data_IF_837850338442
#
_entry.id   IF_837850338442
#
_cell.length_a   1.000
_cell.length_b   1.000
_cell.length_c   1.000
_cell.angle_alpha   90.00
_cell.angle_beta   90.00
_cell.angle_gamma   90.00
#
_symmetry.space_group_name_H-M   'P 1'
#
loop_
_entity.id
_entity.type
_entity.pdbx_description
1 polymer ?
#
# COMPACT_ATOMS: atom_id res chain seq x y z
N UNK A 1 52.33 9.60 32.24
CA UNK A 1 51.66 9.65 32.85
C UNK A 1 51.00 10.96 33.19
N UNK A 2 49.60 11.25 32.95
CA UNK A 2 48.76 11.95 33.51
C UNK A 2 47.60 11.19 33.85
N UNK A 3 46.75 11.55 35.04
CA UNK A 3 45.70 10.36 35.45
C UNK A 3 44.28 10.45 34.76
N UNK A 4 43.81 9.25 34.98
CA UNK A 4 42.29 9.23 34.86
C UNK A 4 41.38 9.69 35.18
N UNK A 5 40.38 10.67 34.96
CA UNK A 5 39.23 11.19 35.48
C UNK A 5 37.85 10.49 35.50
N UNK A 6 37.07 10.22 36.33
CA UNK A 6 35.81 8.96 37.00
C UNK A 6 34.96 9.58 36.17
N UNK A 7 34.37 8.18 35.64
CA UNK A 7 32.84 8.64 35.26
C UNK A 7 31.95 8.06 36.25
N UNK A 8 31.36 8.92 36.70
CA UNK A 8 29.92 9.16 37.79
C UNK A 8 28.52 8.21 37.39
N UNK A 9 28.37 7.55 38.43
CA UNK A 9 27.55 6.82 37.94
C UNK A 9 26.31 7.22 38.74
N UNK A 10 24.95 7.56 37.70
CA UNK A 10 23.57 8.06 38.46
C UNK A 10 22.98 6.59 38.34
N UNK A 11 22.68 6.22 39.83
CA UNK A 11 21.06 4.90 39.63
C UNK A 11 20.11 6.14 40.17
N UNK A 12 19.68 5.22 40.14
CA UNK A 12 17.83 5.61 41.10
C UNK A 12 16.76 5.71 39.57
N UNK A 13 15.54 5.32 39.41
CA UNK A 13 14.82 4.50 40.92
C UNK A 13 13.59 3.16 39.35
N UNK A 14 13.83 2.09 40.51
CA UNK A 14 12.48 1.01 40.18
C UNK A 14 11.36 1.44 40.74
N UNK A 15 10.60 0.84 40.23
CA UNK A 15 8.90 0.47 40.34
C UNK A 15 8.52 -0.96 39.89
N UNK A 16 7.99 -1.97 40.90
CA UNK A 16 8.00 -3.27 40.54
C UNK A 16 6.29 -3.33 40.54
N UNK A 17 5.32 -3.90 39.31
CA UNK A 17 4.13 -4.69 39.76
C UNK A 17 4.15 -5.63 38.59
N UNK A 18 4.19 -7.09 39.13
CA UNK A 18 3.55 -7.83 38.97
C UNK A 18 3.97 -8.46 37.67
N UNK A 19 4.98 -9.16 36.86
CA UNK A 19 4.48 -10.46 36.24
C UNK A 19 6.13 -10.46 35.03
N UNK A 20 6.98 -9.86 35.24
CA UNK A 20 8.01 -9.40 34.44
C UNK A 20 9.78 -9.67 34.55
N UNK A 21 10.13 -10.30 33.93
CA UNK A 21 11.43 -11.17 33.34
C UNK A 21 12.64 -9.37 33.95
N UNK A 22 13.46 -10.44 34.73
CA UNK A 22 14.78 -9.28 35.40
C UNK A 22 15.69 -9.48 34.64
N UNK A 23 16.24 -8.62 33.89
CA UNK A 23 17.65 -8.23 33.29
C UNK A 23 18.41 -8.15 34.28
N UNK A 24 19.49 -8.30 35.02
CA UNK A 24 20.45 -8.21 35.70
C UNK A 24 22.07 -8.55 35.72
N UNK A 25 22.73 -8.00 35.05
CA UNK A 25 24.00 -8.09 34.63
C UNK A 25 24.28 -9.27 33.43
N UNK A 26 24.50 -8.49 31.90
CA UNK A 26 25.49 -9.06 31.16
C UNK A 26 25.74 -10.95 31.04
N UNK A 27 24.61 -11.55 31.28
CA UNK A 27 24.66 -12.82 31.16
C UNK A 27 23.28 -13.66 31.15
N UNK A 28 22.73 -13.99 30.37
CA UNK A 28 21.88 -14.71 29.85
C UNK A 28 21.67 -16.08 30.37
N UNK A 29 21.40 -16.38 31.45
CA UNK A 29 21.40 -17.29 32.19
C UNK A 29 19.91 -18.12 31.56
N UNK A 30 19.95 -18.61 30.47
CA UNK A 30 18.81 -19.62 30.22
C UNK A 30 19.56 -21.18 30.38
N UNK A 31 18.81 -21.97 30.91
CA UNK A 31 18.84 -23.10 30.72
C UNK A 31 18.81 -24.04 29.89
N UNK A 32 20.23 -25.46 29.82
CA UNK A 32 19.86 -25.96 28.41
C UNK A 32 18.14 -26.39 28.13
N UNK A 33 17.54 -26.59 28.98
CA UNK A 33 16.42 -27.13 28.98
C UNK A 33 15.16 -26.11 28.61
N UNK A 34 15.48 -24.80 28.71
CA UNK A 34 14.91 -23.61 28.75
C UNK A 34 14.97 -23.29 26.94
N UNK A 35 16.54 -23.67 26.66
CA UNK A 35 16.72 -23.06 25.06
C UNK A 35 16.23 -24.61 24.43
N UNK A 36 16.30 -25.58 24.58
CA UNK A 36 15.28 -26.90 24.29
C UNK A 36 13.68 -26.83 23.94
N UNK A 37 13.44 -26.19 25.16
CA UNK A 37 12.06 -25.54 24.99
C UNK A 37 11.77 -24.22 24.09
N UNK A 38 12.25 -23.54 23.71
CA UNK A 38 12.56 -22.82 22.75
C UNK A 38 12.52 -22.95 21.14
N UNK A 39 13.62 -24.04 21.77
CA UNK A 39 14.34 -24.79 20.14
C UNK A 39 13.20 -25.74 19.37
N UNK A 40 12.60 -26.43 20.40
CA UNK A 40 11.30 -27.18 19.72
C UNK A 40 10.02 -26.12 19.52
N UNK A 41 9.88 -24.93 20.12
CA UNK A 41 8.73 -23.96 19.09
C UNK A 41 9.85 -22.93 18.21
N UNK A 42 10.79 -23.36 17.98
CA UNK A 42 11.44 -22.40 16.85
C UNK A 42 11.27 -23.42 15.90
N UNK A 43 11.60 -24.79 15.80
CA UNK A 43 11.40 -25.93 14.69
C UNK A 43 9.58 -25.73 14.14
N UNK A 44 8.69 -25.67 14.85
CA UNK A 44 7.85 -25.21 14.52
C UNK A 44 6.83 -24.29 13.75
N UNK A 45 7.74 -23.23 13.04
CA UNK A 45 8.13 -21.92 12.40
C UNK A 45 8.50 -22.22 10.83
N UNK A 46 9.23 -23.19 10.78
CA UNK A 46 9.45 -23.36 9.09
C UNK A 46 8.57 -23.95 9.08
N UNK A 47 7.40 -23.41 8.07
CA UNK A 47 6.32 -23.87 7.33
C UNK A 47 7.01 -24.42 5.85
N UNK A 48 6.99 -25.90 5.61
CA UNK A 48 7.33 -25.80 4.24
C UNK A 48 6.83 -25.57 3.11
N UNK A 49 6.93 -25.11 1.94
CA UNK A 49 7.18 -24.78 0.66
C UNK A 49 5.65 -25.47 0.66
N UNK A 50 4.35 -24.56 -0.40
CA UNK A 50 3.01 -25.24 -0.46
C UNK A 50 2.93 -25.94 -1.80
N UNK A 51 2.94 -27.31 -1.58
CA UNK A 51 2.88 -28.34 -2.66
C UNK A 51 1.96 -27.96 -4.02
N UNK A 52 2.42 -28.33 -5.10
CA UNK A 52 1.50 -27.90 -6.23
C UNK A 52 0.32 -28.05 -6.34
N UNK A 53 -0.35 -29.61 -5.87
CA UNK A 53 -1.52 -29.41 -5.43
C UNK A 53 -2.19 -28.83 -4.60
N UNK A 54 -1.76 -27.91 -3.52
CA UNK A 54 -1.89 -26.56 -2.34
C UNK A 54 -2.85 -25.71 -3.66
N UNK A 55 -1.49 -25.12 -4.40
CA UNK A 55 -1.14 -23.85 -4.99
C UNK A 55 -2.56 -23.91 -6.13
N UNK A 56 -3.18 -25.37 -6.65
CA UNK A 56 -4.23 -25.02 -7.98
C UNK A 56 -5.17 -25.02 -6.89
N UNK A 57 -5.28 -25.73 -5.69
CA UNK A 57 -6.67 -25.67 -4.98
C UNK A 57 -7.03 -23.74 -4.60
N UNK A 58 -5.89 -23.65 -3.83
CA UNK A 58 -5.98 -21.58 -3.93
C UNK A 58 -6.42 -21.29 -5.31
N UNK A 59 -6.05 -21.68 -6.25
CA UNK A 59 -6.39 -21.02 -7.57
C UNK A 59 -7.80 -21.04 -7.71
N UNK A 60 -8.22 -21.92 -7.51
CA UNK A 60 -9.72 -23.04 -7.88
C UNK A 60 -10.43 -22.07 -6.90
N UNK A 61 -10.39 -21.73 -5.65
CA UNK A 61 -10.96 -21.32 -4.64
C UNK A 61 -10.71 -20.10 -5.00
N UNK A 62 -9.93 -19.08 -5.01
CA UNK A 62 -9.62 -17.55 -5.67
C UNK A 62 -10.54 -17.05 -6.81
N UNK A 63 -10.37 -18.28 -7.89
CA UNK A 63 -11.01 -18.40 -9.11
C UNK A 63 -12.88 -17.83 -9.10
N UNK A 64 -13.86 -18.21 -7.93
CA UNK A 64 -14.69 -18.52 -7.04
C UNK A 64 -15.21 -17.34 -6.17
N UNK A 65 -14.33 -16.06 -5.91
CA UNK A 65 -14.34 -15.53 -4.96
C UNK A 65 -15.47 -14.55 -5.65
N UNK A 66 -16.77 -13.54 -4.63
CA UNK A 66 -17.57 -13.11 -4.90
C UNK A 66 -17.40 -11.84 -5.34
N UNK A 67 -16.40 -11.09 -4.44
CA UNK A 67 -16.21 -9.47 -4.89
C UNK A 67 -14.71 -8.88 -5.18
N UNK A 68 -13.79 -10.03 -5.15
CA UNK A 68 -12.29 -9.68 -6.02
C UNK A 68 -12.51 -10.67 -7.06
N UNK A 69 -11.90 -9.45 -8.11
CA UNK A 69 -11.56 -10.19 -9.79
C UNK A 69 -9.81 -10.95 -9.34
N UNK A 70 -9.69 -12.41 -9.96
CA UNK A 70 -7.88 -13.15 -10.08
C UNK A 70 -7.42 -11.86 -10.86
N UNK A 71 -6.24 -11.92 -10.67
CA UNK A 71 -5.06 -10.93 -12.07
C UNK A 71 -5.47 -11.54 -13.21
N UNK A 72 -5.92 -10.66 -14.14
CA UNK A 72 -6.28 -10.37 -15.39
C UNK A 72 -5.37 -11.48 -16.39
N UNK A 73 -4.41 -11.40 -16.35
CA UNK A 73 -3.69 -12.08 -17.43
C UNK A 73 -2.44 -13.06 -16.86
N UNK A 74 -2.60 -13.69 -18.38
CA UNK A 74 -1.19 -15.01 -17.51
C UNK A 74 -0.65 -15.34 -17.04
N UNK A 75 0.35 -13.53 -17.54
CA UNK A 75 1.71 -13.74 -17.08
C UNK A 75 1.56 -13.06 -14.90
N UNK A 76 0.56 -12.33 -14.80
CA UNK A 76 0.21 -12.14 -13.87
C UNK A 76 -0.03 -13.23 -12.47
N UNK A 77 -1.04 -14.10 -13.28
CA UNK A 77 -1.73 -15.48 -12.64
C UNK A 77 -0.19 -16.35 -12.28
N UNK A 78 0.50 -16.68 -13.58
CA UNK A 78 1.54 -17.49 -13.10
C UNK A 78 2.59 -16.62 -12.20
N UNK A 79 2.94 -15.15 -11.93
CA UNK A 79 3.21 -14.71 -11.16
C UNK A 79 2.63 -14.94 -9.48
N UNK A 80 1.62 -15.02 -9.33
CA UNK A 80 0.74 -15.23 -8.31
C UNK A 80 0.87 -16.79 -7.80
N UNK A 81 0.89 -17.73 -8.71
CA UNK A 81 1.21 -19.06 -8.33
C UNK A 81 2.32 -19.36 -7.78
N UNK A 82 3.22 -18.32 -8.31
CA UNK A 82 4.61 -18.48 -7.80
C UNK A 82 4.73 -18.13 -6.37
N UNK A 83 4.10 -17.12 -6.15
CA UNK A 83 4.40 -16.24 -5.12
C UNK A 83 3.57 -17.06 -3.81
N UNK A 84 2.50 -17.50 -3.82
CA UNK A 84 1.70 -18.79 -3.25
C UNK A 84 2.95 -19.78 -2.60
N UNK A 85 2.97 -20.24 -4.44
CA UNK A 85 4.07 -21.52 -3.53
C UNK A 85 5.11 -21.40 -2.76
N UNK A 86 5.33 -20.31 -3.32
CA UNK A 86 7.14 -19.49 -2.43
C UNK A 86 6.75 -18.95 -0.90
N UNK A 87 5.61 -18.73 -0.73
CA UNK A 87 5.42 -17.75 0.42
C UNK A 87 6.12 -18.67 1.24
N UNK A 88 6.29 -17.79 2.56
CA UNK A 88 6.85 -18.78 4.20
C UNK A 88 6.36 -17.64 5.44
N UNK A 89 7.07 -18.50 6.34
CA UNK A 89 6.48 -17.05 7.54
C UNK A 89 7.30 -16.02 7.68
N UNK A 90 8.78 -16.05 6.89
CA UNK A 90 9.53 -15.42 6.88
C UNK A 90 9.53 -13.99 6.36
N UNK A 91 8.72 -15.01 4.47
CA UNK A 91 9.07 -14.13 3.82
C UNK A 91 7.31 -14.01 3.04
N UNK A 92 6.79 -13.89 3.68
CA UNK A 92 5.04 -14.01 3.39
C UNK A 92 4.50 -13.56 2.34
N UNK A 93 3.30 -14.10 1.69
CA UNK A 93 2.93 -13.24 0.33
C UNK A 93 2.01 -11.57 0.99
N UNK A 94 2.72 -10.27 0.43
CA UNK A 94 2.59 -9.12 0.71
C UNK A 94 1.58 -8.83 -0.09
N UNK A 95 0.23 -8.31 0.66
CA UNK A 95 -0.87 -7.70 0.08
C UNK A 95 -0.95 -6.25 0.19
N UNK A 96 -0.57 -5.31 -0.74
CA UNK A 96 -0.65 -4.27 -0.77
C UNK A 96 -2.25 -3.43 -1.35
N UNK A 97 -2.85 -2.51 -0.33
CA UNK A 97 -3.88 -1.92 -0.84
C UNK A 97 -3.80 -0.46 -0.33
N UNK A 98 -4.47 0.55 -1.70
CA UNK A 98 -4.17 1.71 -1.87
C UNK A 98 -5.74 2.46 -1.44
N UNK A 99 -5.85 3.28 -0.23
CA UNK A 99 -7.05 3.87 0.04
C UNK A 99 -7.40 5.25 -0.16
N UNK A 100 -7.93 5.61 -0.64
CA UNK A 100 -7.85 7.13 -0.64
C UNK A 100 -8.17 7.92 0.64
N UNK A 101 -7.97 8.89 1.12
CA UNK A 101 -7.81 9.86 2.46
C UNK A 101 -9.50 9.63 2.71
N UNK A 102 -9.96 9.81 3.96
CA UNK A 102 -11.24 9.66 4.65
C UNK A 102 -11.96 11.32 3.76
N UNK A 103 -12.14 10.80 3.14
CA UNK A 103 -13.02 11.98 2.01
C UNK A 103 -14.78 11.98 2.68
N UNK A 104 -15.13 12.45 2.60
CA UNK A 104 -16.90 12.59 2.85
C UNK A 104 -17.34 12.41 1.25
N UNK A 105 -18.38 11.04 1.90
CA UNK A 105 -19.07 10.26 0.94
C UNK A 105 -20.79 10.31 1.34
N UNK A 106 -21.45 10.20 -0.03
CA UNK A 106 -22.58 10.29 0.11
C UNK A 106 -23.20 8.87 -0.26
N UNK A 107 -24.12 8.04 0.06
CA UNK A 107 -24.54 6.95 -0.81
C UNK A 107 -23.64 6.01 -1.61
N UNK A 108 -22.53 5.98 -0.64
CA UNK A 108 -21.49 5.15 -1.13
C UNK A 108 -20.46 6.04 -1.91
N UNK A 109 -20.79 6.64 -2.36
CA UNK A 109 -19.54 7.45 -3.08
C UNK A 109 -19.13 8.71 -2.89
N UNK A 110 -17.50 9.32 -3.28
CA UNK A 110 -17.21 10.41 -2.71
C UNK A 110 -17.65 11.60 -3.37
N UNK A 111 -17.89 12.49 -2.36
CA UNK A 111 -18.57 13.83 -2.89
C UNK A 111 -17.19 14.97 -2.70
N UNK A 112 -16.11 14.36 -1.69
CA UNK A 112 -15.16 15.51 -1.46
C UNK A 112 -14.83 17.07 -1.27
N UNK A 113 -15.94 16.77 -0.57
CA UNK A 113 -16.66 17.85 0.19
C UNK A 113 -16.08 18.32 1.54
N UNK A 114 -15.03 17.42 2.24
CA UNK A 114 -14.03 17.43 3.36
C UNK A 114 -13.32 16.64 3.52
N UNK A 115 -12.34 16.69 4.21
CA UNK A 115 -11.56 15.40 4.62
C UNK A 115 -11.24 15.44 6.36
N UNK A 116 -11.95 14.39 6.18
CA UNK A 116 -12.23 13.48 7.97
C UNK A 116 -10.31 13.06 8.83
N UNK A 117 -10.59 12.48 9.78
CA UNK A 117 -9.52 11.53 9.67
C UNK A 117 -9.86 10.36 10.38
N UNK A 118 -10.99 10.06 9.93
CA UNK A 118 -11.92 8.69 10.46
C UNK A 118 -11.37 6.94 9.77
N UNK A 119 -12.02 6.30 9.59
CA UNK A 119 -11.57 5.13 8.66
C UNK A 119 -12.30 5.51 7.08
N UNK A 120 -11.55 5.81 6.17
CA UNK A 120 -11.40 5.49 4.92
C UNK A 120 -12.99 5.00 4.34
N UNK A 121 -13.64 5.57 3.51
CA UNK A 121 -15.11 4.60 2.98
C UNK A 121 -14.46 3.32 2.32
N UNK A 122 -12.95 3.35 1.64
CA UNK A 122 -12.59 2.50 0.15
C UNK A 122 -11.82 1.17 1.53
N UNK A 123 -11.28 1.86 2.72
CA UNK A 123 -10.75 1.15 3.71
C UNK A 123 -12.36 0.08 4.45
N UNK A 124 -12.65 0.86 4.79
CA UNK A 124 -13.97 -0.22 5.50
C UNK A 124 -14.42 -1.17 4.40
N UNK A 125 -14.90 -1.17 2.84
CA UNK A 125 -15.02 -2.35 2.09
C UNK A 125 -13.54 -3.17 1.61
N UNK A 126 -12.54 -2.91 1.44
CA UNK A 126 -11.25 -3.66 1.76
C UNK A 126 -11.14 -4.57 3.11
N UNK A 127 -11.75 -3.89 4.29
CA UNK A 127 -12.09 -5.15 5.40
C UNK A 127 -13.01 -5.43 5.24
N UNK A 128 -13.54 -5.42 4.57
CA UNK A 128 -15.33 -6.41 4.31
C UNK A 128 -15.15 -7.79 2.81
N UNK A 129 -14.43 -7.37 2.19
CA UNK A 129 -13.95 -8.05 0.89
C UNK A 129 -12.86 -8.66 0.29
N UNK A 130 -11.67 -7.85 0.92
CA UNK A 130 -10.42 -8.47 0.97
C UNK A 130 -10.50 -9.97 1.92
N UNK A 131 -11.73 -10.00 2.82
CA UNK A 131 -11.75 -10.70 3.97
C UNK A 131 -11.32 -12.38 3.07
N UNK A 132 -12.83 -12.19 1.87
CA UNK A 132 -12.72 -13.72 1.26
C UNK A 132 -11.28 -13.94 0.50
N UNK A 133 -10.49 -13.36 -0.14
CA UNK A 133 -9.05 -13.89 -0.26
C UNK A 133 -8.28 -14.31 1.05
N UNK A 134 -8.17 -13.37 2.01
CA UNK A 134 -7.58 -13.88 3.46
C UNK A 134 -8.13 -15.18 4.05
N UNK A 135 -9.52 -15.36 3.96
CA UNK A 135 -10.01 -16.68 4.71
C UNK A 135 -9.85 -17.89 3.33
N UNK A 136 -9.60 -17.74 1.90
CA UNK A 136 -8.69 -18.81 1.28
C UNK A 136 -7.67 -19.00 1.46
N UNK A 137 -6.38 -18.18 1.85
CA UNK A 137 -5.11 -17.89 2.48
C UNK A 137 -5.01 -18.73 3.66
N UNK A 138 -6.07 -18.35 4.71
CA UNK A 138 -5.93 -19.31 5.92
C UNK A 138 -6.27 -20.29 5.76
N UNK A 139 -6.98 -20.77 5.22
CA UNK A 139 -7.69 -22.12 4.98
C UNK A 139 -6.27 -23.21 4.06
N UNK A 140 -5.99 -23.18 3.36
CA UNK A 140 -4.40 -23.23 2.33
C UNK A 140 -3.50 -22.96 3.57
N UNK A 141 -3.30 -22.13 4.66
CA UNK A 141 -2.53 -22.18 5.29
C UNK A 141 -0.58 -21.18 4.71
N UNK A 142 -1.43 -20.86 4.05
CA UNK A 142 -0.63 -19.67 2.90
C UNK A 142 0.09 -18.25 3.80
N UNK A 143 1.29 -18.05 3.91
CA UNK A 143 1.85 -16.78 5.00
C UNK A 143 1.40 -15.45 4.08
N UNK A 144 0.45 -14.62 4.56
CA UNK A 144 0.43 -13.59 4.27
C UNK A 144 0.73 -12.34 5.02
N UNK A 145 0.78 -10.98 4.48
CA UNK A 145 0.89 -9.86 5.51
C UNK A 145 -0.05 -9.12 4.69
N UNK A 146 -1.11 -8.33 4.62
CA UNK A 146 -1.62 -7.32 4.15
C UNK A 146 -1.96 -5.94 4.37
N UNK A 147 -1.11 -4.78 4.11
CA UNK A 147 -0.81 -3.77 4.21
C UNK A 147 -1.95 -2.15 3.32
N UNK A 148 -3.15 -2.28 4.09
CA UNK A 148 -3.83 -1.10 4.05
C UNK A 148 -2.98 0.65 4.11
N UNK A 149 -2.67 0.87 2.83
CA UNK A 149 -2.19 2.10 2.94
C UNK A 149 -3.02 3.49 2.80
N UNK A 150 -3.38 4.47 3.44
CA UNK A 150 -3.79 5.85 3.17
C UNK A 150 -2.73 6.50 1.95
N UNK A 151 -3.53 7.03 1.02
CA UNK A 151 -2.93 7.86 0.36
C UNK A 151 -2.59 9.05 0.37
N UNK A 152 -1.60 9.63 1.10
CA UNK A 152 -1.02 11.18 1.50
C UNK A 152 -0.56 11.52 0.69
N UNK A 153 -0.29 11.35 -0.75
CA UNK A 153 0.64 11.65 -2.08
C UNK A 153 -0.64 12.82 -2.03
N UNK A 154 -2.03 13.04 -1.69
CA UNK A 154 -2.71 14.34 -2.25
C UNK A 154 -2.14 16.33 -1.07
N UNK A 155 -1.59 15.48 -0.12
CA UNK A 155 -1.12 16.72 0.52
C UNK A 155 -0.07 17.53 -0.31
N UNK A 156 0.89 17.22 -1.05
CA UNK A 156 1.67 17.83 -1.80
C UNK A 156 1.12 18.75 -3.00
N UNK A 157 -0.35 18.43 -3.07
CA UNK A 157 -1.03 18.90 -4.81
C UNK A 157 -1.84 20.80 -3.71
N UNK A 158 -0.89 21.60 -4.00
CA UNK A 158 -1.50 22.64 -3.69
C UNK A 158 -2.90 23.08 -3.72
N UNK A 159 -3.97 22.63 -5.05
CA UNK A 159 -5.22 23.22 -4.87
C UNK A 159 -5.88 22.23 -3.95
N UNK A 160 -5.39 20.64 -3.34
CA UNK A 160 -6.22 19.91 -2.95
C UNK A 160 -5.95 20.43 -0.81
N UNK A 161 -4.51 20.71 -0.87
CA UNK A 161 -4.30 21.64 0.36
C UNK A 161 -5.03 22.60 0.78
N UNK A 162 -4.91 23.90 -0.44
CA UNK A 162 -5.84 24.99 0.03
C UNK A 162 -7.62 24.56 0.21
N UNK A 163 -7.98 23.93 -1.17
CA UNK A 163 -9.56 23.22 -0.94
C UNK A 163 -9.92 22.33 0.73
N UNK A 164 -8.94 21.82 1.62
CA UNK A 164 -9.05 20.97 2.49
C UNK A 164 -8.27 21.48 4.07
N UNK A 165 -7.78 22.38 3.77
CA UNK A 165 -6.99 22.27 5.12
C UNK A 165 -5.89 24.05 4.50
N UNK A 166 -6.68 24.78 4.10
CA UNK A 166 -6.29 26.12 3.65
C UNK A 166 -4.82 26.41 3.66
N UNK A 167 -4.28 25.28 2.64
CA UNK A 167 -2.93 25.34 2.30
C UNK A 167 -1.93 24.86 3.24
N UNK A 168 -2.52 24.30 4.02
CA UNK A 168 -1.63 23.61 5.42
C UNK A 168 -1.85 22.28 4.97
N UNK A 169 -0.17 21.78 4.39
CA UNK A 169 0.37 20.44 3.95
C UNK A 169 0.29 19.80 5.22
N UNK A 170 0.57 20.22 6.94
CA UNK A 170 1.12 19.18 7.60
C UNK A 170 -0.43 18.95 7.99
N UNK A 171 -1.31 19.78 8.35
CA UNK A 171 -2.65 19.67 8.66
C UNK A 171 -3.36 18.48 7.83
N UNK A 172 -3.01 18.51 6.32
CA UNK A 172 -3.18 17.43 5.77
C UNK A 172 -2.86 15.87 5.93
N UNK A 173 -1.75 16.05 6.04
CA UNK A 173 -1.34 14.75 6.54
C UNK A 173 -1.31 14.55 7.50
N UNK A 174 -1.77 15.16 8.71
CA UNK A 174 -1.94 14.98 10.15
C UNK A 174 -3.20 13.83 10.09
N UNK A 175 -4.87 14.74 9.19
CA UNK A 175 -5.41 14.10 9.20
C UNK A 175 -5.22 12.72 8.05
N UNK A 176 -4.69 12.71 7.58
CA UNK A 176 -4.04 11.13 6.20
C UNK A 176 -4.11 10.62 7.81
N UNK A 177 -2.81 10.48 8.33
CA UNK A 177 -2.57 10.21 9.76
C UNK A 177 -3.54 9.50 10.80
N UNK A 178 -4.08 10.52 11.47
CA UNK A 178 -5.57 10.46 12.14
C UNK A 178 -6.17 8.96 11.51
N UNK A 179 -6.82 8.96 9.83
CA UNK A 179 -7.75 7.82 9.45
C UNK A 179 -6.57 6.68 9.39
N UNK A 180 -5.54 6.60 9.17
CA UNK A 180 -4.39 5.29 9.62
C UNK A 180 -4.62 4.70 10.90
N UNK A 181 -4.25 5.54 12.06
CA UNK A 181 -4.67 5.41 13.31
C UNK A 181 -6.07 4.45 13.72
N UNK A 182 -7.10 5.29 13.22
CA UNK A 182 -8.61 5.02 13.28
C UNK A 182 -8.56 3.47 12.02
N UNK A 183 -7.90 3.30 11.51
CA UNK A 183 -8.01 2.18 10.61
C UNK A 183 -7.66 0.76 11.52
N UNK A 184 -6.30 1.61 12.10
CA UNK A 184 -5.45 0.44 12.63
C UNK A 184 -6.62 0.19 13.75
N UNK A 185 -6.88 1.06 14.77
CA UNK A 185 -8.12 0.89 15.72
C UNK A 185 -8.96 -0.60 15.63
N UNK A 186 -9.78 0.11 14.21
CA UNK A 186 -10.24 -1.26 13.90
C UNK A 186 -10.23 -2.22 13.52
N UNK A 187 -9.14 -2.74 12.63
CA UNK A 187 -8.37 -3.73 13.02
C UNK A 187 -7.80 -4.79 13.69
N UNK A 188 -7.37 -3.92 14.81
CA UNK A 188 -7.19 -4.54 16.36
C UNK A 188 -8.14 -5.40 16.64
N UNK A 189 -9.17 -4.08 16.39
CA UNK A 189 -11.36 -5.11 17.27
C UNK A 189 -11.61 -6.12 16.15
N UNK A 190 -11.15 -5.78 14.88
CA UNK A 190 -11.60 -7.66 14.15
C UNK A 190 -10.43 -8.32 14.09
N UNK A 191 -9.38 -8.13 14.34
CA UNK A 191 -8.28 -9.37 14.65
C UNK A 191 -8.80 -9.66 16.00
N UNK A 192 -9.52 -9.42 17.28
CA UNK A 192 -10.05 -9.79 17.86
C UNK A 192 -11.22 -10.91 18.07
N UNK A 193 -11.80 -10.61 17.27
CA UNK A 193 -13.24 -11.17 16.82
C UNK A 193 -12.78 -11.98 15.94
N UNK A 194 -11.70 -12.63 14.86
CA UNK A 194 -11.72 -13.43 13.87
C UNK A 194 -10.06 -14.29 14.11
N UNK A 195 -9.75 -13.66 15.28
CA UNK A 195 -8.61 -14.54 15.16
C UNK A 195 -7.27 -14.16 14.18
N UNK A 196 -7.38 -12.96 13.74
CA UNK A 196 -6.67 -12.53 12.52
C UNK A 196 -5.01 -11.99 13.46
N UNK A 197 -4.41 -12.56 14.00
CA UNK A 197 -3.32 -11.93 14.79
C UNK A 197 -2.17 -11.62 14.27
N UNK A 198 -2.28 -9.22 13.68
CA UNK A 198 -1.40 -9.03 13.59
C UNK A 198 -0.63 -9.14 12.02
N UNK A 199 -1.77 -9.60 11.36
CA UNK A 199 -1.42 -10.12 9.84
C UNK A 199 -1.86 -8.51 9.11
N UNK A 200 -2.43 -7.96 9.11
CA UNK A 200 -3.56 -6.79 8.87
C UNK A 200 -2.82 -5.61 9.37
N UNK A 201 -2.29 -4.83 8.70
CA UNK A 201 -1.68 -3.29 9.51
C UNK A 201 -2.34 -2.31 8.42
N UNK A 202 -2.32 -1.15 9.03
CA UNK A 202 -2.65 0.03 8.46
C UNK A 202 -1.25 0.96 8.63
N UNK A 203 -0.94 1.74 7.16
CA UNK A 203 -0.26 2.69 6.91
C UNK A 203 -0.44 4.02 6.00
N UNK A 204 0.11 4.69 5.16
CA UNK A 204 0.42 5.95 4.77
C UNK A 204 1.32 5.75 3.14
N UNK A 205 1.27 6.02 2.02
CA UNK A 205 2.37 5.99 0.99
C UNK A 205 3.80 6.55 1.89
N UNK A 206 3.68 7.61 2.13
CA UNK A 206 5.10 8.09 2.63
C UNK A 206 5.11 7.49 3.75
N UNK A 207 5.05 7.03 4.71
CA UNK A 207 5.36 6.04 5.96
C UNK A 207 5.84 4.57 5.80
N UNK A 208 4.82 3.85 4.20
CA UNK A 208 5.67 3.15 4.02
C UNK A 208 7.07 2.74 2.82
N UNK A 209 6.70 3.72 2.10
CA UNK A 209 7.91 3.71 1.38
C UNK A 209 9.01 4.80 1.74
N UNK A 210 9.16 5.57 2.30
CA UNK A 210 9.36 7.05 2.39
C UNK A 210 9.03 8.43 1.96
N UNK A 211 8.49 9.30 2.20
CA UNK A 211 8.09 10.89 1.53
C UNK A 211 9.27 11.07 0.60
N UNK A 212 10.33 11.36 0.37
CA UNK A 212 11.81 11.78 -0.27
C UNK A 212 11.79 10.64 -1.09
N UNK A 213 11.74 9.15 -0.92
CA UNK A 213 11.99 8.25 -1.89
C UNK A 213 10.66 8.47 -3.00
N UNK A 214 9.73 8.62 -1.99
CA UNK A 214 8.41 8.21 -3.30
C UNK A 214 8.42 9.53 -4.00
N UNK A 215 8.53 10.60 -3.57
CA UNK A 215 8.39 11.79 -4.32
C UNK A 215 9.64 11.97 -5.43
N UNK A 216 10.53 11.72 -5.22
CA UNK A 216 11.61 11.49 -6.08
C UNK A 216 11.12 10.16 -7.09
N UNK A 217 10.50 9.48 -6.77
CA UNK A 217 10.56 8.05 -8.11
C UNK A 217 8.95 8.89 -9.16
N UNK A 218 8.38 9.45 -8.05
CA UNK A 218 6.90 10.29 -8.88
C UNK A 218 7.35 11.32 -10.19
N UNK A 219 8.28 11.84 -9.68
CA UNK A 219 8.76 12.95 -10.41
C UNK A 219 9.65 12.50 -11.69
N UNK A 220 10.70 11.34 -11.48
CA UNK A 220 11.22 10.74 -12.74
C UNK A 220 10.08 10.11 -13.37
N UNK A 221 9.17 9.14 -12.71
CA UNK A 221 8.08 9.34 -13.81
C UNK A 221 7.54 10.27 -14.85
N UNK A 222 6.77 11.21 -14.15
CA UNK A 222 6.55 11.96 -14.49
C UNK A 222 7.19 12.91 -15.82
N UNK A 223 8.19 13.16 -15.77
CA UNK A 223 8.81 13.65 -16.61
C UNK A 223 9.30 13.43 -17.37
N UNK A 224 9.55 11.40 -17.69
CA UNK A 224 9.67 10.55 -18.66
C UNK A 224 8.06 10.37 -19.43
N UNK A 225 7.19 10.51 -18.49
CA UNK A 225 5.89 10.30 -19.21
C UNK A 225 5.19 11.89 -20.32
N UNK A 226 5.78 12.96 -19.48
CA UNK A 226 5.69 14.27 -19.85
C UNK A 226 6.45 14.03 -21.23
N UNK A 227 7.62 13.90 -21.70
CA UNK A 227 8.72 13.55 -22.94
C UNK A 227 8.08 12.69 -23.61
N UNK A 228 7.17 11.40 -23.11
CA UNK A 228 6.65 10.43 -23.83
C UNK A 228 5.25 11.33 -24.59
N UNK A 229 4.67 12.24 -23.79
CA UNK A 229 3.49 12.68 -24.21
C UNK A 229 3.67 13.81 -25.34
N UNK A 230 5.06 14.50 -25.39
CA UNK A 230 5.22 15.23 -26.15
C UNK A 230 6.03 14.95 -27.67
N UNK A 231 6.15 13.52 -27.59
CA UNK A 231 7.03 12.62 -28.51
C UNK A 231 6.33 11.65 -29.25
N UNK A 232 5.36 11.22 -29.11
CA UNK A 232 4.33 9.88 -29.18
C UNK A 232 2.65 10.57 -29.33
N UNK A 233 2.12 10.50 -30.28
CA UNK A 233 0.79 10.40 -30.57
C UNK A 233 0.22 9.50 -30.60
N UNK A 234 0.47 8.25 -30.14
CA UNK A 234 -0.67 7.41 -29.50
C UNK A 234 -0.53 7.42 -28.16
N UNK A 235 0.53 7.35 -27.39
CA UNK A 235 0.56 7.87 -25.85
C UNK A 235 -0.29 9.22 -25.82
N UNK A 236 -0.59 10.80 -26.37
CA UNK A 236 -1.14 11.88 -26.67
C UNK A 236 -2.48 11.69 -26.53
N UNK A 237 -2.30 10.68 -27.56
CA UNK A 237 -4.03 9.99 -27.47
C UNK A 237 -4.71 9.85 -26.43
N UNK A 238 -3.68 8.50 -26.01
CA UNK A 238 -4.49 7.57 -24.50
C UNK A 238 -4.76 8.81 -23.92
N UNK A 239 -3.82 9.69 -23.97
CA UNK A 239 -4.13 10.50 -22.06
C UNK A 239 -4.83 11.35 -22.56
N UNK A 240 -5.43 11.86 -23.71
CA UNK A 240 -6.56 13.08 -23.89
C UNK A 240 -8.01 11.63 -24.38
N UNK A 241 -7.77 10.54 -24.07
CA UNK A 241 -9.08 9.81 -24.10
C UNK A 241 -9.28 9.81 -21.97
N UNK A 242 -8.25 9.29 -21.78
CA UNK A 242 -7.99 8.82 -20.08
C UNK A 242 -8.69 10.50 -19.36
N UNK A 243 -8.33 11.66 -19.93
CA UNK A 243 -9.27 13.01 -19.39
C UNK A 243 -10.20 13.31 -19.10
N UNK A 244 -10.83 12.52 -20.78
CA UNK A 244 -12.39 12.38 -21.48
C UNK A 244 -13.18 11.38 -20.24
N UNK A 245 -12.87 10.85 -20.06
CA UNK A 245 -13.11 9.63 -19.15
C UNK A 245 -13.20 10.26 -17.72
N UNK A 246 -12.14 10.92 -17.00
CA UNK A 246 -11.93 11.21 -16.02
C UNK A 246 -12.69 12.57 -15.50
N UNK A 247 -13.04 13.40 -16.51
CA UNK A 247 -13.91 14.34 -16.55
C UNK A 247 -14.61 15.11 -15.19
N UNK A 248 -15.84 13.84 -15.02
CA UNK A 248 -16.69 14.37 -13.92
C UNK A 248 -16.16 13.81 -12.58
N UNK A 249 -15.17 13.37 -12.69
CA UNK A 249 -14.55 13.32 -11.47
C UNK A 249 -13.53 13.97 -10.97
N UNK A 250 -12.71 14.86 -11.97
CA UNK A 250 -12.11 16.06 -11.50
C UNK A 250 -12.85 17.45 -11.64
N UNK A 251 -13.85 17.33 -11.86
CA UNK A 251 -14.76 18.62 -11.66
C UNK A 251 -15.41 18.39 -10.09
N UNK A 252 -15.20 17.46 -9.63
CA UNK A 252 -15.86 17.41 -7.97
C UNK A 252 -14.55 17.41 -7.22
N UNK A 253 -13.46 16.84 -7.76
CA UNK A 253 -12.08 17.37 -7.01
C UNK A 253 -11.60 18.84 -7.17
N UNK A 254 -11.82 19.81 -8.46
CA UNK A 254 -11.65 20.72 -8.59
C UNK A 254 -12.50 21.66 -8.57
N UNK A 255 -13.48 21.84 -7.51
CA UNK A 255 -14.72 22.71 -7.97
C UNK A 255 -14.17 24.13 -7.96
N UNK A 256 -15.22 24.61 -9.09
CA UNK A 256 -14.68 26.05 -9.57
C UNK A 256 -13.08 26.31 -10.04
N UNK A 257 -11.92 25.64 -9.49
CA UNK A 257 -10.90 25.89 -10.31
C UNK A 257 -10.87 25.65 -11.96
N UNK A 258 -11.01 24.49 -12.02
CA UNK A 258 -11.06 24.37 -13.62
C UNK A 258 -12.25 25.24 -14.95
N UNK A 259 -13.05 25.42 -14.29
CA UNK A 259 -13.68 26.80 -14.72
C UNK A 259 -13.55 27.48 -14.71
N UNK A 260 -12.29 28.39 -14.25
CA UNK A 260 -11.60 29.47 -14.34
C UNK A 260 -10.62 29.82 -14.46
N UNK A 261 -9.87 28.27 -15.31
CA UNK A 261 -9.02 28.78 -16.46
C UNK A 261 -9.13 28.64 -17.86
N UNK A 262 -8.23 29.39 -19.07
CA UNK A 262 -8.53 29.21 -20.38
C UNK A 262 -8.72 28.44 -20.58
N UNK A 263 -8.71 27.66 -21.90
CA UNK A 263 -8.93 26.39 -22.60
C UNK A 263 -7.55 25.73 -22.64
N UNK A 264 -6.67 26.63 -22.81
CA UNK A 264 -5.44 26.39 -22.94
C UNK A 264 -4.57 25.53 -21.34
N UNK A 265 -4.79 26.89 -20.82
CA UNK A 265 -4.75 26.19 -18.85
C UNK A 265 -5.44 25.26 -18.37
N UNK A 266 -6.51 24.86 -18.99
CA UNK A 266 -7.12 23.77 -18.21
C UNK A 266 -6.31 22.74 -18.99
N UNK A 267 -6.33 22.60 -20.63
CA UNK A 267 -6.02 21.64 -21.00
C UNK A 267 -4.32 21.31 -20.03
N UNK A 268 -3.62 22.19 -20.07
CA UNK A 268 -2.17 21.89 -19.36
C UNK A 268 -2.97 20.96 -18.21
N UNK A 269 -3.57 21.64 -17.08
CA UNK A 269 -4.01 21.45 -15.63
C UNK A 269 -4.27 19.56 -15.77
N UNK A 270 -5.00 19.59 -16.77
CA UNK A 270 -5.65 18.14 -17.17
C UNK A 270 -4.39 17.29 -17.18
N UNK A 271 -3.86 17.42 -18.39
CA UNK A 271 -2.60 16.57 -18.16
C UNK A 271 -1.26 16.51 -17.70
N UNK A 272 -1.16 17.32 -16.70
CA UNK A 272 -0.48 17.57 -15.72
C UNK A 272 -0.34 16.54 -14.68
N UNK A 273 -2.21 17.03 -13.93
CA UNK A 273 -2.88 15.66 -13.26
C UNK A 273 -2.58 14.22 -13.85
N UNK A 274 -3.14 14.06 -14.94
CA UNK A 274 -3.24 12.66 -15.87
C UNK A 274 -1.82 12.39 -15.40
N UNK A 275 -1.18 12.48 -16.16
CA UNK A 275 0.33 12.23 -15.73
C UNK A 275 1.22 11.96 -14.73
N UNK A 276 0.76 12.73 -13.75
CA UNK A 276 1.19 12.22 -12.38
C UNK A 276 0.35 11.41 -12.02
N UNK A 277 -1.36 11.36 -11.85
CA UNK A 277 -2.11 10.24 -11.25
C UNK A 277 -1.14 8.50 -11.84
N UNK A 278 -0.91 8.81 -12.82
CA UNK A 278 0.27 7.49 -14.16
C UNK A 278 1.36 7.11 -13.49
N UNK A 279 2.12 8.69 -13.08
CA UNK A 279 3.30 8.46 -12.70
C UNK A 279 3.00 7.87 -10.84
N UNK A 280 2.18 8.23 -10.02
CA UNK A 280 1.90 7.72 -8.90
C UNK A 280 2.04 5.93 -8.79
N UNK A 281 1.00 5.61 -10.00
CA UNK A 281 0.76 3.99 -10.14
C UNK A 281 2.08 3.39 -10.39
N UNK A 282 2.42 3.81 -11.98
CA UNK A 282 4.11 3.66 -11.63
C UNK A 282 4.77 3.48 -10.39
N UNK A 283 5.70 4.30 -9.64
CA UNK A 283 5.79 4.51 -8.40
C UNK A 283 5.49 3.72 -7.36
N UNK A 284 4.02 3.41 -7.45
CA UNK A 284 4.02 2.22 -6.23
C UNK A 284 4.37 1.13 -6.47
N UNK A 285 3.80 0.67 -8.10
CA UNK A 285 4.36 -0.35 -8.86
C UNK A 285 5.94 -0.72 -8.43
N UNK A 286 6.71 0.47 -8.14
CA UNK A 286 8.24 0.06 -9.01
C UNK A 286 8.56 -0.69 -6.77
N UNK A 287 8.09 0.24 -5.66
CA UNK A 287 8.59 0.88 -4.65
C UNK A 287 8.04 -0.94 -4.03
N UNK A 288 6.87 -0.73 -4.39
CA UNK A 288 5.92 -2.32 -3.84
C UNK A 288 7.13 -3.37 -4.27
N UNK A 289 7.56 -3.59 -5.21
CA UNK A 289 8.31 -4.76 -5.69
C UNK A 289 9.55 -4.57 -5.47
N UNK A 290 10.04 -3.44 -4.84
CA UNK A 290 11.51 -3.37 -4.69
C UNK A 290 11.03 -3.92 -2.68
N UNK A 291 10.31 -3.23 -2.53
CA UNK A 291 9.90 -3.97 -0.85
C UNK A 291 9.64 -5.47 -0.86
N UNK A 292 9.19 -5.43 -1.03
CA UNK A 292 8.81 -7.26 -1.29
C UNK A 292 8.85 -8.05 -2.39
N UNK A 293 9.51 -9.40 -1.92
CA UNK A 293 9.28 -10.77 -2.77
C UNK A 293 8.19 -10.74 -3.30
N UNK A 294 7.35 -11.00 -2.57
CA UNK A 294 6.18 -11.81 -2.95
C UNK A 294 4.71 -10.61 -3.15
N UNK A 295 5.15 -9.73 -3.88
CA UNK A 295 4.01 -8.41 -3.92
C UNK A 295 3.10 -8.74 -4.24
N UNK A 296 1.40 -8.58 -3.84
CA UNK A 296 -0.08 -8.50 -4.61
C UNK A 296 -0.21 -7.10 -4.54
N UNK A 297 -1.30 -6.38 -5.54
CA UNK A 297 -2.22 -5.57 -5.19
C UNK A 297 -3.50 -6.52 -5.22
N UNK A 298 -4.18 -5.35 -4.45
CA UNK A 298 -5.46 -5.26 -4.25
C UNK A 298 -6.30 -3.50 -4.90
N UNK A 299 -6.67 -3.45 -5.87
CA UNK A 299 -7.17 -2.23 -6.35
C UNK A 299 -8.91 -2.26 -6.41
N UNK A 300 -9.19 -1.34 -6.17
CA UNK A 300 -10.53 -0.94 -6.26
C UNK A 300 -10.63 -0.75 -8.39
N UNK A 301 -11.89 -0.83 -9.23
CA UNK A 301 -11.37 -0.33 -10.35
C UNK A 301 -10.98 0.76 -10.87
N UNK A 302 -10.27 1.30 -11.56
CA UNK A 302 -9.95 2.21 -12.10
C UNK A 302 -9.08 2.18 -13.35
N UNK A 303 -9.09 3.28 -14.21
CA UNK A 303 -8.45 2.98 -15.00
C UNK A 303 -6.98 3.07 -15.23
N UNK A 304 -6.39 3.19 -14.16
CA UNK A 304 -4.90 3.16 -14.02
C UNK A 304 -4.68 1.87 -13.51
N UNK A 305 -5.10 0.80 -13.46
CA UNK A 305 -4.91 0.21 -12.65
C UNK A 305 -3.58 -0.98 -13.47
N UNK A 306 -3.14 -0.93 -14.95
CA UNK A 306 -2.44 -1.71 -15.72
C UNK A 306 -1.25 -0.82 -15.09
N UNK A 307 -1.21 0.50 -15.00
CA UNK A 307 -0.09 0.91 -15.08
C UNK A 307 0.87 0.45 -13.49
N UNK A 308 0.57 -0.37 -12.75
CA UNK A 308 1.56 -0.63 -11.64
C UNK A 308 2.33 -1.68 -12.30
N UNK A 309 2.07 -2.20 -14.04
CA UNK A 309 2.97 -3.52 -14.41
C UNK A 309 3.69 -2.84 -15.57
N UNK A 310 3.06 -0.71 -15.92
CA UNK A 310 3.70 -0.86 -17.36
C UNK A 310 5.29 -0.13 -17.30
N UNK A 311 5.91 -0.13 -15.87
CA UNK A 311 7.09 -0.15 -15.89
C UNK A 311 8.02 -0.60 -16.29
N UNK A 312 7.62 -1.80 -17.34
CA UNK A 312 8.64 -2.49 -18.56
C UNK A 312 8.68 -1.35 -19.60
N UNK A 313 7.44 -0.91 -19.81
CA UNK A 313 7.36 0.29 -20.72
C UNK A 313 7.91 1.48 -20.75
N UNK A 314 7.56 2.24 -19.51
CA UNK A 314 8.12 3.26 -19.29
C UNK A 314 8.95 2.99 -17.96
N UNK A 315 10.33 3.17 -18.59
CA UNK A 315 11.79 2.71 -18.00
C UNK A 315 12.60 4.40 -17.15
N UNK A 316 12.77 3.99 -15.93
CA UNK A 316 13.79 5.31 -15.66
C UNK A 316 15.18 5.22 -16.28
N UNK A 317 15.29 6.61 -15.97
CA UNK A 317 17.05 6.75 -16.16
C UNK A 317 18.02 5.46 -15.42
N UNK A 318 18.65 4.71 -16.03
CA UNK A 318 19.96 3.82 -15.17
C UNK A 318 18.78 2.44 -14.83
N UNK A 319 17.10 2.15 -15.26
CA UNK A 319 17.01 0.95 -14.97
C UNK A 319 17.64 -0.25 -15.90
N UNK A 320 18.36 -1.14 -15.27
CA UNK A 320 18.28 -2.06 -15.83
C UNK A 320 17.40 -2.88 -17.28
N UNK A 321 18.27 -3.68 -18.74
CA UNK A 321 17.81 -3.90 -19.61
C UNK A 321 16.85 -5.08 -19.10
N UNK A 322 16.46 -5.72 -18.07
CA UNK A 322 15.98 -6.85 -17.63
C UNK A 322 14.41 -6.44 -17.24
N UNK A 323 13.61 -6.83 -17.55
CA UNK A 323 12.05 -6.30 -17.13
C UNK A 323 11.91 -6.50 -15.39
N UNK A 324 11.27 -5.43 -15.00
CA UNK A 324 11.16 -5.63 -13.47
C UNK A 324 10.14 -6.74 -13.22
N UNK A 325 9.80 -7.16 -12.23
CA UNK A 325 8.67 -8.51 -12.10
C UNK A 325 7.45 -7.97 -12.31
N UNK A 326 6.60 -8.80 -12.86
CA UNK A 326 5.27 -8.15 -12.82
C UNK A 326 4.84 -8.63 -11.14
N UNK A 327 3.96 -7.28 -11.06
CA UNK A 327 3.09 -7.77 -9.69
C UNK A 327 1.50 -8.25 -10.27
N UNK A 328 1.12 -9.05 -9.56
CA UNK A 328 -0.14 -9.57 -9.37
C UNK A 328 -1.27 -9.37 -9.14
N UNK A 329 -2.30 -8.61 -9.63
CA UNK A 329 -3.00 -7.16 -9.49
C UNK A 329 -4.36 -7.98 -9.70
N UNK A 330 -4.99 -8.19 -8.23
CA UNK A 330 -6.79 -8.55 -8.07
C UNK A 330 -7.06 -6.84 -8.09
N UNK A 331 -8.41 -6.99 -8.67
CA UNK A 331 -9.43 -6.02 -8.55
C UNK A 331 -10.70 -6.22 -7.93
N UNK A 332 -11.19 -5.27 -7.31
CA UNK A 332 -12.38 -5.43 -7.15
C UNK A 332 -13.42 -5.16 -7.70
N UNK A 333 -14.74 -5.81 -7.76
CA UNK A 333 -15.98 -5.75 -8.69
C UNK A 333 -16.71 -4.95 -8.53
N UNK A 334 -16.68 -3.91 -7.69
CA UNK A 334 -17.91 -2.47 -6.98
C UNK A 334 -16.96 -1.59 -7.35
N UNK A 335 -17.60 -0.28 -7.53
CA UNK A 335 -16.85 0.74 -7.44
C UNK A 335 -17.25 1.92 -6.56
N UNK A 336 -16.58 2.83 -6.17
CA UNK A 336 -16.84 3.51 -5.04
C UNK A 336 -16.56 5.54 -5.87
N UNK A 337 -17.07 5.44 -7.17
CA UNK A 337 -17.02 6.74 -7.66
C UNK A 337 -18.02 7.05 -8.58
#
# INVERSE_FOLDING_TARGET
MVPRGKLALVADDLFASKGELFFVNKQIIMSKEQIQQLGHNHELLFREKATSSAVEKVMEEISKLEHINPPRNKRETRRFRESVSEATTREPLTIYVGSCPDYAHKDGLYTHESLGGGVPLLTNYHLSYDQELINVLETHKVPYRLVIMIADVEAIDDIFAERFTGGDKEEFLARCYSSVDRTREVIQQRNGEFGINGRIISSSFFREFGEDRFMTCQHAYQEVLLERYRNDDSFRQRVKGDIVQRMEMYKKMYVGVIDRMDIQEQEEFLVGRTLRTMAQYLTLGRLISEKSKYPVIINHPTRNIGVYNERNKILLPGDAPQPHPTIPVFEMKFSVY
#
